data_IF_087146963413
#
_entry.id   IF_087146963413
#
_cell.length_a   1.000
_cell.length_b   1.000
_cell.length_c   1.000
_cell.angle_alpha   90.00
_cell.angle_beta   90.00
_cell.angle_gamma   90.00
#
_symmetry.space_group_name_H-M   'P 1'
#
loop_
_entity.id
_entity.type
_entity.pdbx_description
1 polymer ?
#
# COMPACT_ATOMS: atom_id res chain seq x y z
N UNK A 1 -10.96 7.50 -9.46
CA UNK A 1 -11.70 8.12 -8.93
C UNK A 1 -12.54 8.55 -10.53
N UNK A 2 -12.34 8.98 -11.34
CA UNK A 2 -12.18 9.52 -12.80
C UNK A 2 -13.09 8.34 -13.61
N UNK A 3 -12.39 6.95 -13.72
CA UNK A 3 -12.84 6.11 -14.40
C UNK A 3 -14.09 5.69 -14.00
N UNK A 4 -14.18 5.37 -12.23
CA UNK A 4 -15.23 4.50 -12.17
C UNK A 4 -17.03 5.51 -12.17
N UNK A 5 -16.57 7.00 -11.71
CA UNK A 5 -17.38 7.33 -11.08
C UNK A 5 -17.83 8.52 -12.39
N UNK A 6 -16.91 8.74 -13.58
CA UNK A 6 -17.17 9.73 -14.74
C UNK A 6 -17.16 8.64 -16.07
N UNK A 7 -16.20 7.82 -16.33
CA UNK A 7 -15.78 7.11 -17.26
C UNK A 7 -16.76 6.22 -17.68
N UNK A 8 -16.82 4.96 -16.60
CA UNK A 8 -17.74 4.28 -16.48
C UNK A 8 -18.96 4.51 -17.05
N UNK A 9 -19.74 5.06 -16.40
CA UNK A 9 -21.44 5.85 -16.28
C UNK A 9 -21.16 6.15 -17.71
N UNK A 10 -20.26 7.00 -18.53
CA UNK A 10 -20.24 7.42 -19.52
C UNK A 10 -20.79 6.38 -20.60
N UNK A 11 -20.02 5.39 -20.94
CA UNK A 11 -20.03 3.93 -21.37
C UNK A 11 -20.66 2.90 -21.24
N UNK A 12 -22.06 3.37 -20.36
CA UNK A 12 -23.04 3.29 -20.26
C UNK A 12 -24.12 3.73 -20.60
N UNK A 13 -25.16 3.36 -20.47
CA UNK A 13 -26.50 4.01 -20.71
C UNK A 13 -26.96 5.95 -19.58
N UNK A 14 -26.53 5.74 -19.09
CA UNK A 14 -26.51 7.00 -18.20
C UNK A 14 -25.83 6.77 -16.53
N UNK A 15 -25.88 7.75 -16.06
CA UNK A 15 -25.05 8.25 -14.53
C UNK A 15 -26.38 7.21 -13.38
N UNK A 16 -27.57 6.85 -14.28
CA UNK A 16 -27.90 5.85 -13.16
C UNK A 16 -27.10 4.49 -12.88
N UNK A 17 -26.24 4.66 -13.31
CA UNK A 17 -25.01 2.94 -13.74
C UNK A 17 -24.25 3.35 -12.88
N UNK A 18 -23.74 4.55 -12.46
CA UNK A 18 -22.73 5.27 -11.50
C UNK A 18 -22.85 4.47 -10.33
N UNK A 19 -21.85 4.33 -9.62
CA UNK A 19 -21.95 4.04 -8.05
C UNK A 19 -22.61 4.88 -7.00
N UNK A 20 -23.69 4.94 -6.70
CA UNK A 20 -23.93 6.12 -5.38
C UNK A 20 -22.91 6.03 -4.25
N UNK A 21 -23.22 7.61 -3.77
CA UNK A 21 -22.77 7.63 -2.37
C UNK A 21 -22.96 7.50 -1.26
N UNK A 22 -23.09 5.67 -0.76
CA UNK A 22 -23.08 5.68 0.46
C UNK A 22 -23.17 4.02 0.61
N UNK A 23 -22.68 3.69 1.69
CA UNK A 23 -22.05 2.49 1.97
C UNK A 23 -22.56 1.32 1.21
N UNK A 24 -23.88 0.73 1.42
CA UNK A 24 -24.80 -0.14 0.87
C UNK A 24 -24.24 0.04 -0.74
N UNK A 25 -24.46 1.57 -1.23
CA UNK A 25 -25.04 1.58 -2.25
C UNK A 25 -23.40 1.26 -3.09
N UNK A 26 -21.93 1.25 -2.35
CA UNK A 26 -20.77 0.84 -3.16
C UNK A 26 -20.91 -0.80 -2.99
N UNK A 27 -21.28 -1.68 -1.80
CA UNK A 27 -21.51 -2.77 -1.81
C UNK A 27 -22.17 -3.50 -3.12
N UNK A 28 -23.72 -2.68 -3.63
CA UNK A 28 -24.52 -2.96 -4.51
C UNK A 28 -23.61 -2.57 -5.62
N UNK A 29 -23.09 -1.86 -6.28
CA UNK A 29 -22.01 -1.63 -7.29
C UNK A 29 -20.88 -2.72 -7.54
N UNK A 30 -20.45 -3.33 -6.33
CA UNK A 30 -19.41 -4.51 -6.54
C UNK A 30 -20.21 -5.87 -6.69
N UNK A 31 -21.16 -5.94 -6.47
CA UNK A 31 -22.07 -7.15 -6.78
C UNK A 31 -22.50 -7.23 -8.49
N UNK A 32 -23.08 -6.13 -8.39
CA UNK A 32 -23.04 -5.68 -9.86
C UNK A 32 -22.14 -5.96 -10.58
N UNK A 33 -21.02 -5.55 -10.36
CA UNK A 33 -19.62 -5.56 -11.73
C UNK A 33 -19.58 -6.84 -11.78
N UNK A 34 -19.63 -7.96 -10.16
CA UNK A 34 -19.40 -9.11 -10.08
C UNK A 34 -20.46 -9.99 -11.44
N UNK A 35 -21.63 -9.61 -10.94
CA UNK A 35 -22.98 -10.28 -11.62
C UNK A 35 -22.53 -10.28 -13.23
N UNK A 36 -22.34 -8.87 -13.30
CA UNK A 36 -22.60 -8.69 -14.81
C UNK A 36 -21.53 -8.22 -15.98
N UNK A 37 -20.15 -8.24 -14.84
CA UNK A 37 -18.87 -8.33 -15.45
C UNK A 37 -17.98 -8.93 -15.76
N UNK A 38 -17.95 -9.97 -14.48
CA UNK A 38 -17.53 -10.76 -14.06
C UNK A 38 -16.45 -9.91 -13.91
N UNK A 39 -16.18 -9.60 -12.75
CA UNK A 39 -14.99 -8.44 -12.93
C UNK A 39 -13.56 -9.02 -11.79
N UNK A 40 -13.92 -10.07 -11.12
CA UNK A 40 -13.17 -10.91 -10.20
C UNK A 40 -12.31 -11.40 -11.67
N UNK A 41 -12.77 -11.77 -12.51
CA UNK A 41 -11.66 -12.74 -13.76
C UNK A 41 -10.71 -11.02 -14.35
N UNK A 42 -10.89 -10.22 -14.56
CA UNK A 42 -10.51 -9.39 -15.18
C UNK A 42 -8.75 -8.80 -14.83
N UNK A 43 -8.20 -9.41 -15.29
CA UNK A 43 -6.28 -9.32 -15.08
C UNK A 43 -5.82 -7.93 -14.32
N UNK A 44 -6.51 -6.78 -14.86
CA UNK A 44 -6.78 -5.52 -14.84
C UNK A 44 -7.23 -5.25 -13.20
N UNK A 45 -7.78 -5.76 -12.83
CA UNK A 45 -8.68 -5.83 -11.44
C UNK A 45 -7.66 -7.07 -10.56
N UNK A 46 -7.11 -7.87 -11.34
CA UNK A 46 -6.42 -8.57 -10.18
C UNK A 46 -4.97 -7.99 -10.03
N UNK A 47 -4.76 -7.68 -10.60
CA UNK A 47 -2.98 -6.21 -10.77
C UNK A 47 -3.61 -5.14 -9.89
N UNK A 48 -4.62 -4.66 -9.80
CA UNK A 48 -5.19 -3.93 -9.13
C UNK A 48 -5.14 -3.91 -7.34
N UNK A 49 -5.90 -5.47 -6.97
CA UNK A 49 -5.68 -6.16 -5.91
C UNK A 49 -4.57 -6.78 -5.16
N UNK A 50 -3.35 -6.61 -6.25
CA UNK A 50 -2.32 -7.22 -6.01
C UNK A 50 -0.89 -6.06 -5.79
N UNK A 51 -1.50 -5.07 -6.49
CA UNK A 51 -1.09 -3.67 -5.23
C UNK A 51 -1.43 -2.82 -4.42
N UNK A 52 -2.67 -3.05 -4.33
CA UNK A 52 -3.69 -2.50 -2.74
C UNK A 52 -3.18 -3.41 -1.77
N UNK A 53 -3.06 -5.00 -1.68
CA UNK A 53 -2.75 -5.84 -0.83
C UNK A 53 -0.86 -5.98 -0.67
N UNK A 54 -0.23 -5.40 -1.44
CA UNK A 54 1.00 -5.74 -1.75
C UNK A 54 1.48 -4.16 -1.43
N UNK A 55 0.80 -2.80 -1.26
CA UNK A 55 0.72 -1.67 -0.69
C UNK A 55 0.99 -1.90 1.11
N UNK A 56 -0.58 -2.35 1.55
CA UNK A 56 -0.64 -2.69 2.69
C UNK A 56 0.33 -3.65 3.51
N UNK A 57 0.45 -4.52 3.07
CA UNK A 57 1.56 -5.34 3.07
C UNK A 57 3.42 -4.45 3.38
N UNK A 58 3.71 -3.64 1.90
CA UNK A 58 4.83 -2.87 2.67
C UNK A 58 4.36 -1.74 3.33
N UNK A 59 3.74 -0.98 3.72
CA UNK A 59 3.32 -0.61 4.64
C UNK A 59 3.63 -1.11 6.28
N UNK A 60 2.96 -1.98 6.40
CA UNK A 60 2.85 -3.05 7.42
C UNK A 60 4.32 -3.78 8.28
N UNK A 61 5.00 -4.08 6.67
CA UNK A 61 6.24 -4.83 7.01
C UNK A 61 7.65 -3.72 7.19
N UNK A 62 6.75 -2.30 6.76
CA UNK A 62 8.35 -1.69 6.40
C UNK A 62 8.43 -0.89 7.97
N UNK A 63 7.03 -0.61 8.48
CA UNK A 63 6.27 -0.01 9.50
C UNK A 63 7.43 -0.65 10.95
N UNK A 64 6.98 -2.01 10.62
CA UNK A 64 7.60 -3.03 11.76
C UNK A 64 9.00 -3.22 11.84
N UNK A 65 9.44 -3.02 10.64
CA UNK A 65 10.96 -3.34 10.32
C UNK A 65 12.03 -2.34 10.88
N UNK A 66 10.96 -1.07 10.71
CA UNK A 66 11.85 -0.04 11.86
C UNK A 66 11.73 0.04 12.88
N UNK A 67 10.39 0.47 13.11
CA UNK A 67 10.06 0.20 14.98
C UNK A 67 10.86 -1.47 15.90
N UNK A 68 11.00 -2.15 14.88
CA UNK A 68 12.31 -3.34 15.32
C UNK A 68 13.82 -3.15 14.97
N UNK A 69 14.15 -2.70 14.48
CA UNK A 69 15.37 -2.09 14.45
C UNK A 69 15.97 -0.42 14.76
N UNK A 70 15.23 0.62 15.57
CA UNK A 70 15.79 1.04 16.43
C UNK A 70 16.92 1.24 16.73
N UNK A 71 17.55 2.25 17.03
CA UNK A 71 18.97 2.51 17.98
C UNK A 71 18.25 2.79 19.17
N UNK A 72 18.81 2.83 20.36
CA UNK A 72 18.75 3.08 21.65
C UNK A 72 19.31 4.44 21.93
N UNK A 73 18.65 5.83 21.13
CA UNK A 73 18.77 6.65 21.38
C UNK A 73 18.48 7.61 22.56
N UNK A 74 18.00 6.76 23.70
CA UNK A 74 17.51 7.57 25.21
C UNK A 74 17.47 6.21 26.11
N UNK A 75 16.94 6.93 27.24
CA UNK A 75 17.18 6.19 29.03
C UNK A 75 15.87 5.70 28.59
N UNK A 76 14.48 5.76 28.06
CA UNK A 76 13.30 5.59 28.35
C UNK A 76 12.49 4.42 27.96
N UNK A 77 11.96 3.52 28.36
CA UNK A 77 11.36 2.31 27.95
C UNK A 77 10.40 2.31 26.82
N UNK A 78 9.99 3.81 26.31
CA UNK A 78 8.70 4.82 25.49
C UNK A 78 10.15 5.10 24.77
N UNK A 79 10.35 4.29 23.24
CA UNK A 79 11.61 5.18 22.03
C UNK A 79 10.69 6.46 21.59
N UNK A 80 9.30 6.48 21.45
CA UNK A 80 9.34 7.93 20.53
C UNK A 80 9.78 9.43 21.09
N UNK A 81 10.46 9.17 22.32
CA UNK A 81 10.76 10.24 22.50
C UNK A 81 12.51 10.51 22.31
N UNK A 82 13.25 9.26 21.71
CA UNK A 82 14.51 9.16 21.47
C UNK A 82 14.70 9.74 20.07
N UNK A 83 13.81 10.48 19.59
CA UNK A 83 13.76 10.63 17.85
C UNK A 83 13.90 12.37 17.90
N UNK A 84 14.61 13.28 17.08
CA UNK A 84 14.30 14.53 17.03
C UNK A 84 14.01 14.74 15.82
N UNK A 85 13.32 15.54 14.91
CA UNK A 85 12.81 16.19 13.62
C UNK A 85 14.45 16.53 12.74
N UNK A 86 14.87 17.23 13.75
CA UNK A 86 16.47 17.75 12.99
C UNK A 86 17.88 17.14 13.26
N UNK A 87 17.71 15.93 13.33
CA UNK A 87 19.06 14.83 14.06
C UNK A 87 19.11 14.17 12.63
N UNK A 88 20.93 14.71 12.65
CA UNK A 88 21.71 13.99 11.12
C UNK A 88 21.79 12.52 11.38
N UNK A 89 21.74 11.47 11.96
CA UNK A 89 21.83 10.20 11.57
C UNK A 89 20.18 9.70 11.67
N UNK A 90 20.28 8.31 10.99
CA UNK A 90 19.44 7.45 10.90
C UNK A 90 18.56 6.90 12.27
N UNK A 91 17.21 6.88 12.67
CA UNK A 91 17.31 6.35 13.99
C UNK A 91 16.84 4.99 14.03
N UNK A 92 17.10 4.54 12.77
CA UNK A 92 16.91 2.63 12.98
C UNK A 92 18.63 2.39 11.62
N UNK A 93 18.60 1.06 12.22
CA UNK A 93 19.89 0.46 11.70
C UNK A 93 19.56 -0.72 10.12
N UNK A 94 19.77 0.04 9.14
CA UNK A 94 19.81 -0.61 7.99
C UNK A 94 20.29 -1.80 7.46
N UNK A 95 21.30 -1.77 8.10
CA UNK A 95 22.63 -2.99 7.99
C UNK A 95 21.81 -4.17 8.89
N UNK A 96 21.25 -4.16 9.77
CA UNK A 96 20.67 -5.14 10.45
C UNK A 96 19.40 -5.68 10.17
N UNK A 97 18.34 -4.46 9.72
CA UNK A 97 16.85 -4.95 8.80
C UNK A 97 17.45 -5.37 7.88
N UNK A 98 18.44 -5.42 6.80
CA UNK A 98 18.87 -6.19 5.66
C UNK A 98 19.69 -7.84 6.30
N UNK A 99 20.06 -7.78 6.89
CA UNK A 99 20.50 -9.09 7.16
C UNK A 99 19.27 -10.05 7.72
N UNK A 100 18.53 -9.52 8.68
CA UNK A 100 17.55 -9.91 9.46
C UNK A 100 16.60 -10.38 7.98
N UNK A 101 16.29 -9.71 6.86
CA UNK A 101 15.14 -10.10 5.78
C UNK A 101 16.23 -10.81 4.67
N UNK A 102 17.08 -10.67 4.56
CA UNK A 102 18.05 -11.54 3.65
C UNK A 102 17.63 -13.06 4.07
N UNK A 103 17.84 -13.06 5.91
CA UNK A 103 18.23 -14.67 6.13
C UNK A 103 16.81 -15.02 6.62
N UNK A 104 15.36 -14.17 6.42
CA UNK A 104 14.47 -15.07 6.93
C UNK A 104 13.74 -15.07 5.66
N UNK A 105 13.82 -14.22 4.44
CA UNK A 105 13.28 -14.30 3.28
C UNK A 105 13.91 -14.28 1.95
N UNK A 106 15.23 -14.30 1.86
CA UNK A 106 16.25 -14.66 0.81
C UNK A 106 16.64 -13.52 0.39
N UNK A 107 15.75 -12.29 0.66
CA UNK A 107 15.92 -10.62 -0.25
C UNK A 107 15.91 -10.18 1.11
N UNK A 108 16.33 -8.52 0.48
CA UNK A 108 16.19 -7.65 1.44
C UNK A 108 16.81 -6.46 0.80
N UNK A 109 16.00 -5.30 1.05
CA UNK A 109 16.25 -3.90 0.27
C UNK A 109 17.54 -3.90 1.24
N UNK A 110 18.40 -2.76 0.26
CA UNK A 110 20.09 -2.10 0.73
C UNK A 110 19.75 -1.15 0.67
N UNK A 111 18.88 -0.25 -0.17
CA UNK A 111 18.83 1.33 -0.47
C UNK A 111 17.56 1.76 0.11
N UNK A 112 17.99 2.47 0.61
CA UNK A 112 16.26 3.27 1.55
C UNK A 112 15.64 4.15 0.22
N UNK A 113 16.65 4.49 -0.60
CA UNK A 113 15.63 5.51 -1.63
C UNK A 113 15.31 4.51 -2.74
N UNK A 114 15.91 3.57 -2.83
CA UNK A 114 14.43 2.33 -3.33
C UNK A 114 13.29 2.02 -2.72
N UNK A 115 13.86 1.65 -1.68
CA UNK A 115 12.54 1.25 -0.91
C UNK A 115 11.43 2.13 -0.68
N UNK A 116 11.61 3.57 -1.04
CA UNK A 116 10.68 4.32 -0.29
C UNK A 116 10.08 4.24 -1.68
N UNK A 117 10.90 4.72 -3.17
CA UNK A 117 10.48 4.71 -4.88
C UNK A 117 9.44 3.15 -4.40
N UNK A 118 9.88 1.90 -4.15
CA UNK A 118 9.00 0.97 -4.37
C UNK A 118 7.41 1.09 -3.83
N UNK A 119 7.36 1.56 -2.42
CA UNK A 119 6.65 1.89 -1.70
C UNK A 119 5.64 2.61 -2.19
N UNK A 120 6.19 3.75 -3.61
CA UNK A 120 5.36 4.86 -4.00
C UNK A 120 4.77 3.62 -5.18
N UNK A 121 5.80 2.97 -5.68
CA UNK A 121 5.08 2.04 -7.49
C UNK A 121 4.37 1.36 -6.94
N UNK A 122 4.20 0.41 -6.16
CA UNK A 122 3.18 -0.69 -6.09
C UNK A 122 2.10 -0.10 -5.84
N UNK A 123 1.45 0.60 -4.64
CA UNK A 123 -0.10 1.29 -4.68
C UNK A 123 -0.32 1.63 -5.96
N UNK A 124 0.63 2.49 -5.71
CA UNK A 124 0.48 3.68 -7.31
C UNK A 124 -0.35 2.89 -9.16
N UNK A 125 0.86 2.16 -9.13
CA UNK A 125 1.04 1.25 -10.16
C UNK A 125 -0.45 0.37 -10.16
N UNK A 126 -0.90 -0.65 -9.25
CA UNK A 126 -2.25 -1.39 -8.89
C UNK A 126 -3.53 -0.18 -9.07
N UNK A 127 -3.61 1.25 -8.63
CA UNK A 127 -4.77 1.59 -9.00
C UNK A 127 -4.71 2.55 -10.39
N UNK A 128 -3.79 2.56 -11.16
CA UNK A 128 -4.03 2.57 -12.25
C UNK A 128 -3.72 1.09 -13.89
N UNK A 129 -3.99 0.37 -13.21
CA UNK A 129 -3.52 -0.60 -13.66
C UNK A 129 -5.45 -1.09 -14.38
#
# INVERSE_FOLDING_TARGET
FVSVFLLYPLGQASWFFAPSFGVAAIFRFLLFLQGFHNWTLNPFHMMGVAGILGGALLCAIHGATVENTLFEDGDAANTFRAFTPTQSEETYSMVTANRFWSQIFGVAFSNKRWLHFFMLFVPVTGLWT
#
